data_IF_097750497165
#
_entry.id   IF_097750497165
#
_cell.length_a   1.000
_cell.length_b   1.000
_cell.length_c   1.000
_cell.angle_alpha   90.00
_cell.angle_beta   90.00
_cell.angle_gamma   90.00
#
_symmetry.space_group_name_H-M   'P 1'
#
loop_
_entity.id
_entity.type
_entity.pdbx_description
1 polymer ?
#
# COMPACT_ATOMS: atom_id res chain seq x y z
N UNK A 1 34.75 35.53 31.60
CA UNK A 1 35.00 35.07 30.68
C UNK A 1 34.19 34.93 29.16
N UNK A 2 34.20 35.85 28.50
CA UNK A 2 33.78 35.78 27.16
C UNK A 2 33.96 34.54 26.22
N UNK A 3 33.12 33.51 26.36
CA UNK A 3 33.35 32.38 25.31
C UNK A 3 32.90 32.79 23.85
N UNK A 4 33.59 33.21 23.12
CA UNK A 4 33.96 33.15 21.63
C UNK A 4 34.15 31.85 20.70
N UNK A 5 32.88 31.65 20.20
CA UNK A 5 32.33 31.01 19.07
C UNK A 5 33.40 30.84 17.90
N UNK A 6 34.18 30.48 17.15
CA UNK A 6 34.44 30.71 16.09
C UNK A 6 32.87 30.56 15.30
N UNK A 7 33.41 31.68 13.62
CA UNK A 7 32.16 31.70 12.91
C UNK A 7 32.07 30.59 12.47
N UNK A 8 32.65 29.67 12.56
CA UNK A 8 32.44 28.01 10.60
C UNK A 8 32.51 27.41 11.98
N UNK A 9 31.93 27.40 13.17
CA UNK A 9 31.38 25.79 14.08
C UNK A 9 29.75 26.21 13.41
N UNK A 10 28.98 27.33 13.31
CA UNK A 10 27.77 27.88 12.91
C UNK A 10 27.40 27.38 11.67
N UNK A 11 28.33 27.23 10.78
CA UNK A 11 28.28 27.13 9.17
C UNK A 11 28.21 25.24 9.46
N UNK A 12 28.73 24.67 10.05
CA UNK A 12 28.82 23.17 9.98
C UNK A 12 27.57 22.94 10.96
N UNK A 13 26.93 23.63 11.55
CA UNK A 13 25.43 23.15 12.64
C UNK A 13 24.68 23.10 11.34
N UNK A 14 24.36 24.55 10.37
CA UNK A 14 23.51 24.89 9.83
C UNK A 14 23.73 23.72 8.19
N UNK A 15 24.39 23.06 8.33
CA UNK A 15 24.46 22.13 7.08
C UNK A 15 24.40 20.60 6.90
N UNK A 16 24.24 20.30 8.20
CA UNK A 16 23.59 19.00 8.90
C UNK A 16 22.00 19.36 9.06
N UNK A 17 21.21 20.16 9.09
CA UNK A 17 20.08 20.45 9.43
C UNK A 17 19.19 20.55 8.09
N UNK A 18 20.21 20.69 6.85
CA UNK A 18 19.14 20.64 5.48
C UNK A 18 19.73 19.35 5.17
N UNK A 19 20.45 18.07 5.61
CA UNK A 19 20.05 17.10 5.13
C UNK A 19 18.61 16.24 5.66
N UNK A 20 18.05 16.58 5.18
CA UNK A 20 16.57 15.83 5.10
C UNK A 20 16.53 14.67 4.23
N UNK A 21 16.23 13.35 4.87
CA UNK A 21 16.57 12.68 3.76
C UNK A 21 15.02 12.08 2.84
N UNK A 22 15.57 12.06 2.15
CA UNK A 22 14.40 11.96 0.67
C UNK A 22 14.16 10.36 0.82
N UNK A 23 13.55 9.78 1.30
CA UNK A 23 13.20 8.65 1.54
C UNK A 23 11.94 8.39 1.28
N UNK A 24 11.04 9.41 0.80
CA UNK A 24 9.80 9.55 0.80
C UNK A 24 9.13 9.06 -1.11
N UNK A 25 9.93 9.03 -1.70
CA UNK A 25 9.73 8.75 -3.20
C UNK A 25 9.99 7.40 -3.44
N UNK A 26 10.47 6.80 -3.00
CA UNK A 26 11.41 5.44 -3.27
C UNK A 26 10.00 4.11 -3.13
N UNK A 27 8.91 4.05 -2.49
CA UNK A 27 8.34 3.35 -1.84
C UNK A 27 7.38 2.31 -3.29
N UNK A 28 6.79 3.93 -4.33
CA UNK A 28 6.25 3.07 -5.47
C UNK A 28 6.96 2.91 -6.60
N UNK A 29 8.00 2.99 -6.85
CA UNK A 29 9.11 2.74 -8.01
C UNK A 29 9.37 1.53 -7.78
N UNK A 30 9.28 0.10 -6.39
CA UNK A 30 9.25 -1.36 -6.87
C UNK A 30 8.24 -2.11 -7.24
N UNK A 31 7.52 -0.99 -7.09
CA UNK A 31 5.70 -2.50 -7.36
C UNK A 31 6.21 -1.60 -9.47
N UNK A 32 5.13 -2.49 -10.33
CA UNK A 32 5.26 -2.62 -11.53
C UNK A 32 3.48 -2.07 -11.66
N UNK A 33 3.29 -0.29 -11.42
CA UNK A 33 2.88 0.25 -11.49
C UNK A 33 1.77 0.18 -12.92
N UNK A 34 2.53 0.00 -14.11
CA UNK A 34 1.52 -0.14 -15.51
C UNK A 34 0.78 -1.52 -15.51
N UNK A 35 0.73 -2.64 -14.48
CA UNK A 35 -0.02 -3.89 -14.37
C UNK A 35 -1.15 -3.73 -13.24
N UNK A 36 -1.75 -3.78 -13.21
CA UNK A 36 -3.41 -4.53 -12.73
C UNK A 36 -3.60 -5.79 -12.58
N UNK A 37 -2.93 -6.54 -12.12
CA UNK A 37 -3.19 -7.98 -11.49
C UNK A 37 -4.54 -8.17 -10.59
N UNK A 38 -5.68 -9.19 -10.96
CA UNK A 38 -6.78 -9.64 -9.95
C UNK A 38 -6.23 -10.42 -9.28
N UNK A 39 -6.40 -10.37 -7.98
CA UNK A 39 -6.13 -11.62 -6.85
C UNK A 39 -7.40 -11.94 -6.42
N UNK A 40 -8.06 -12.82 -6.77
CA UNK A 40 -9.10 -13.56 -5.91
C UNK A 40 -8.84 -14.92 -5.01
N UNK A 41 -9.16 -14.38 -3.63
CA UNK A 41 -8.64 -15.44 -2.23
C UNK A 41 -9.17 -15.12 -1.25
N UNK A 42 -8.54 -15.80 0.05
CA UNK A 42 -9.59 -15.62 0.91
C UNK A 42 -8.31 -14.39 1.76
N UNK A 43 -8.79 -13.73 3.28
CA UNK A 43 -7.69 -13.14 4.18
C UNK A 43 -7.68 -13.69 4.77
N UNK A 44 -6.00 -13.95 4.89
CA UNK A 44 -5.36 -14.66 6.15
C UNK A 44 -5.38 -13.62 7.87
N UNK A 45 -4.89 -12.29 7.06
CA UNK A 45 -4.65 -11.52 7.98
C UNK A 45 -4.87 -9.89 7.70
N UNK A 46 -5.61 -9.34 7.99
CA UNK A 46 -6.09 -7.61 7.69
C UNK A 46 -5.42 -6.46 9.42
N UNK A 47 -4.37 -6.22 8.68
CA UNK A 47 -3.39 -4.96 9.51
C UNK A 47 -3.93 -3.94 9.48
N UNK A 48 -4.69 -3.32 10.14
CA UNK A 48 -5.20 -1.84 10.21
C UNK A 48 -4.23 -1.26 11.33
N UNK A 49 -3.15 -0.45 10.01
CA UNK A 49 -1.92 0.45 11.35
C UNK A 49 -1.21 1.55 10.14
N UNK A 50 -0.83 2.43 10.71
CA UNK A 50 -0.04 3.20 9.89
C UNK A 50 1.48 3.03 10.32
N UNK A 51 2.58 3.53 9.30
CA UNK A 51 2.05 3.91 8.24
C UNK A 51 1.86 3.42 7.12
N UNK A 52 1.30 2.29 6.66
CA UNK A 52 0.40 1.46 5.42
C UNK A 52 -0.32 0.51 6.51
N UNK A 53 -1.63 0.57 5.86
CA UNK A 53 -2.20 -1.07 6.18
C UNK A 53 -2.07 -2.17 5.51
N UNK A 54 -2.35 -3.57 6.01
CA UNK A 54 -1.71 -4.28 5.28
C UNK A 54 -2.78 -5.54 5.16
N UNK A 55 -3.41 -6.31 3.77
CA UNK A 55 -4.45 -7.51 3.78
C UNK A 55 -3.01 -8.62 3.31
N UNK A 56 -2.99 -9.36 4.10
CA UNK A 56 -2.50 -10.74 3.54
C UNK A 56 -3.48 -11.45 3.30
N UNK A 57 -3.55 -11.99 2.09
CA UNK A 57 -4.48 -13.01 1.86
C UNK A 57 -3.96 -14.22 0.91
N UNK A 58 -4.94 -15.53 0.63
CA UNK A 58 -4.20 -16.92 0.17
C UNK A 58 -5.03 -16.54 -1.11
N UNK A 59 -4.95 -17.39 -2.21
CA UNK A 59 -5.30 -17.36 -3.59
C UNK A 59 -5.02 -19.01 -3.78
N UNK A 60 -6.24 -19.71 -3.52
CA UNK A 60 -6.19 -20.94 -3.83
C UNK A 60 -5.71 -21.02 -5.07
N UNK A 61 -5.35 -22.70 -5.93
CA UNK A 61 -5.21 -22.88 -7.00
C UNK A 61 -7.02 -23.28 -7.60
N UNK A 62 -7.39 -23.14 -8.83
CA UNK A 62 -8.47 -23.29 -9.20
C UNK A 62 -8.86 -22.79 -10.51
N UNK A 63 -9.92 -23.58 -11.47
CA UNK A 63 -9.90 -22.94 -12.93
C UNK A 63 -9.89 -21.82 -13.57
N UNK A 64 -10.44 -20.87 -12.97
CA UNK A 64 -10.91 -19.44 -13.04
C UNK A 64 -9.58 -18.79 -12.33
N UNK A 65 -8.46 -19.21 -11.63
CA UNK A 65 -7.36 -18.65 -11.31
C UNK A 65 -6.33 -18.56 -11.74
N UNK A 66 -5.52 -17.29 -12.32
CA UNK A 66 -4.54 -17.05 -12.96
C UNK A 66 -3.37 -18.14 -12.13
N UNK A 67 -2.35 -18.91 -12.04
CA UNK A 67 -1.51 -19.75 -11.65
C UNK A 67 -0.63 -18.67 -11.30
N UNK A 68 0.08 -17.56 -11.58
CA UNK A 68 0.63 -16.82 -11.25
C UNK A 68 0.62 -16.18 -9.71
N UNK A 69 -0.47 -16.21 -9.45
CA UNK A 69 -1.62 -14.93 -8.56
C UNK A 69 -1.65 -16.55 -7.14
N UNK A 70 -1.39 -17.63 -7.79
CA UNK A 70 -1.36 -18.56 -6.39
C UNK A 70 -0.19 -18.35 -5.73
N UNK A 71 -0.57 -17.98 -4.11
CA UNK A 71 0.20 -18.51 -2.90
C UNK A 71 -0.76 -17.11 -1.88
N UNK A 72 0.56 -17.10 -0.93
CA UNK A 72 0.22 -16.44 0.12
C UNK A 72 0.67 -14.46 -0.61
N UNK A 73 -0.10 -13.31 -0.11
CA UNK A 73 -0.05 -12.02 -0.83
C UNK A 73 0.18 -11.42 0.36
N UNK A 74 1.23 -10.51 0.10
CA UNK A 74 0.90 -9.43 0.97
C UNK A 74 0.64 -7.94 0.27
N UNK A 75 -0.43 -7.64 0.43
CA UNK A 75 -1.33 -6.69 -0.27
C UNK A 75 -1.15 -4.91 0.87
N UNK A 76 -0.06 -4.00 0.10
CA UNK A 76 0.11 -2.86 1.16
C UNK A 76 -0.70 -1.91 0.28
N UNK A 77 -1.28 -1.19 1.32
CA UNK A 77 -2.74 -0.50 1.35
C UNK A 77 -1.75 1.15 1.83
N UNK A 78 -3.08 1.84 1.85
CA UNK A 78 -2.58 3.28 2.49
C UNK A 78 -2.32 3.43 3.64
N UNK A 79 -2.36 4.40 4.40
CA UNK A 79 -2.24 4.86 5.95
C UNK A 79 -4.15 4.72 6.29
N UNK A 80 -4.11 4.39 7.72
CA UNK A 80 -5.56 4.71 8.07
C UNK A 80 -6.26 5.75 8.21
N UNK A 81 -6.10 6.76 7.56
CA UNK A 81 -6.29 7.82 7.86
C UNK A 81 -6.86 8.10 6.18
N UNK A 82 -5.65 7.77 5.26
CA UNK A 82 -6.46 7.65 4.21
C UNK A 82 -7.63 6.93 3.28
N UNK A 83 -7.31 5.55 3.87
CA UNK A 83 -8.21 4.21 3.90
C UNK A 83 -9.35 4.61 4.64
N UNK A 84 -9.44 5.28 5.48
CA UNK A 84 -11.01 5.86 6.30
C UNK A 84 -11.90 6.78 5.56
N UNK A 85 -10.79 7.54 4.94
CA UNK A 85 -12.24 8.48 4.45
C UNK A 85 -12.54 7.62 2.84
N UNK A 86 -12.13 6.51 2.40
CA UNK A 86 -12.86 6.08 1.64
C UNK A 86 -13.79 4.66 2.14
N UNK A 87 -13.69 4.86 3.20
CA UNK A 87 -14.76 4.13 3.50
C UNK A 87 -14.17 2.95 4.51
N UNK A 88 -13.01 2.27 4.19
CA UNK A 88 -12.43 1.09 5.04
C UNK A 88 -12.39 1.82 6.92
N UNK A 89 -12.34 0.77 7.50
CA UNK A 89 -12.07 0.64 8.84
C UNK A 89 -11.31 -0.51 9.61
N UNK A 90 -11.08 -0.65 10.59
CA UNK A 90 -10.83 -1.77 11.26
C UNK A 90 -11.02 -3.38 11.10
N UNK A 91 -12.72 -3.27 11.24
CA UNK A 91 -13.57 -4.39 10.79
C UNK A 91 -13.81 -4.68 9.38
N UNK A 92 -13.68 -3.75 8.24
CA UNK A 92 -13.89 -4.10 6.71
C UNK A 92 -13.51 -5.34 6.45
N UNK A 93 -12.49 -6.15 6.99
CA UNK A 93 -11.83 -7.85 6.60
C UNK A 93 -11.78 -8.64 8.03
N UNK A 94 -11.95 -9.58 7.85
CA UNK A 94 -11.23 -10.53 9.22
C UNK A 94 -11.32 -11.85 8.08
N UNK A 95 -10.35 -12.64 9.15
CA UNK A 95 -9.22 -14.07 8.25
C UNK A 95 -10.61 -14.75 8.05
N UNK A 96 -10.58 -15.42 6.94
CA UNK A 96 -11.77 -16.32 6.06
C UNK A 96 -12.39 -15.58 5.10
N UNK A 97 -12.72 -14.16 5.38
CA UNK A 97 -13.38 -13.66 4.69
C UNK A 97 -12.83 -13.80 2.56
N UNK A 98 -13.97 -14.04 1.91
CA UNK A 98 -13.63 -13.70 0.56
C UNK A 98 -13.44 -12.38 0.34
N UNK A 99 -12.33 -12.12 -0.56
CA UNK A 99 -11.53 -10.97 -0.90
C UNK A 99 -11.29 -11.28 -2.38
N UNK A 100 -12.01 -10.21 -3.71
CA UNK A 100 -11.27 -10.23 -4.79
C UNK A 100 -10.29 -8.36 -4.49
N UNK A 101 -9.10 -8.58 -4.69
CA UNK A 101 -8.28 -7.68 -5.07
C UNK A 101 -7.40 -7.19 -6.58
N UNK A 102 -7.71 -6.31 -6.53
CA UNK A 102 -6.91 -5.46 -7.76
C UNK A 102 -5.16 -4.89 -7.39
N UNK A 103 -4.38 -5.04 -8.05
CA UNK A 103 -2.98 -4.55 -7.16
C UNK A 103 -1.94 -4.59 -7.80
N UNK A 104 -0.68 -4.11 -8.13
CA UNK A 104 0.28 -3.79 -9.03
C UNK A 104 1.28 -4.96 -7.96
N UNK A 105 1.75 -5.49 -8.55
CA UNK A 105 2.65 -6.43 -8.98
C UNK A 105 4.18 -5.89 -7.77
N UNK A 106 5.27 -6.33 -7.11
CA UNK A 106 6.22 -6.47 -7.07
C UNK A 106 7.33 -6.73 -8.50
N UNK A 107 7.92 -5.78 -9.00
CA UNK A 107 9.26 -6.22 -9.69
C UNK A 107 9.98 -7.20 -9.71
N UNK A 108 10.46 -7.76 -8.68
CA UNK A 108 11.02 -8.56 -8.08
C UNK A 108 10.38 -10.12 -8.56
N UNK A 109 9.22 -10.10 -8.35
CA UNK A 109 8.61 -11.45 -8.61
C UNK A 109 8.09 -11.96 -7.51
N UNK A 110 8.45 -11.34 -6.20
CA UNK A 110 7.93 -12.01 -4.62
C UNK A 110 6.14 -11.74 -4.56
N UNK A 111 6.13 -12.19 -4.12
CA UNK A 111 4.36 -12.09 -3.27
C UNK A 111 4.35 -11.32 -2.68
N UNK A 112 4.50 -9.89 -3.02
CA UNK A 112 3.59 -8.69 -2.71
C UNK A 112 3.31 -7.70 -3.54
N UNK A 113 2.53 -7.12 -3.70
CA UNK A 113 1.83 -5.94 -4.32
C UNK A 113 1.43 -4.69 -3.48
N UNK A 114 1.43 -3.31 -4.38
CA UNK A 114 0.78 -2.39 -4.13
C UNK A 114 -0.67 -2.61 -3.95
N UNK A 115 -2.09 -2.55 -3.29
CA UNK A 115 -2.82 -2.34 -3.46
C UNK A 115 -3.69 -1.54 -4.46
N UNK A 116 -4.65 -1.45 -5.01
CA UNK A 116 -5.07 -0.77 -5.72
C UNK A 116 -6.68 0.08 -5.25
N UNK A 117 -7.50 -1.47 -5.38
CA UNK A 117 -9.12 -1.42 -5.41
C UNK A 117 -9.46 -3.12 -4.71
N UNK A 118 -10.10 -3.16 -4.03
CA UNK A 118 -10.68 -4.24 -4.04
C UNK A 118 -12.46 -4.24 -4.59
N UNK A 119 -12.98 -5.10 -5.02
CA UNK A 119 -14.16 -5.66 -5.07
C UNK A 119 -15.52 -5.75 -4.54
N UNK A 120 -16.39 -4.84 -3.90
CA UNK A 120 -17.30 -5.64 -2.83
C UNK A 120 -18.50 -6.56 -3.13
N UNK A 121 -18.94 -7.11 -2.62
CA UNK A 121 -20.38 -7.86 -3.00
C UNK A 121 -21.07 -7.37 -3.90
N UNK A 122 -21.27 -5.98 -4.09
CA UNK A 122 -22.35 -5.25 -4.58
C UNK A 122 -21.94 -4.87 -6.30
N UNK A 123 -20.67 -5.17 -6.03
CA UNK A 123 -19.40 -4.75 -7.20
C UNK A 123 -19.00 -3.64 -7.02
N UNK A 124 -19.59 -2.82 -6.40
CA UNK A 124 -18.30 -1.79 -6.14
C UNK A 124 -17.46 -1.64 -5.71
N UNK A 125 -16.23 -0.60 -6.13
CA UNK A 125 -14.71 -0.71 -5.84
C UNK A 125 -14.35 0.22 -4.60
N UNK A 126 -13.92 -0.61 -3.76
CA UNK A 126 -13.18 0.07 -2.87
C UNK A 126 -11.16 0.54 -2.61
N UNK A 127 -11.83 1.75 -3.05
CA UNK A 127 -10.23 2.04 -3.03
C UNK A 127 -9.23 2.49 -1.57
N UNK A 128 -7.78 2.09 -1.90
CA UNK A 128 -7.22 2.32 -0.94
C UNK A 128 -6.46 4.07 -0.79
N UNK A 129 -6.26 4.27 -2.16
CA UNK A 129 -5.95 6.03 -1.85
C UNK A 129 -7.31 6.45 -2.73
N UNK A 130 -7.22 8.46 -2.34
CA UNK A 130 -7.72 9.16 -2.81
C UNK A 130 -7.54 9.35 -4.03
N UNK A 131 -6.63 9.30 -5.24
CA UNK A 131 -5.94 8.93 -6.57
C UNK A 131 -7.44 7.79 -7.37
N UNK A 132 -8.75 7.65 -7.17
CA UNK A 132 -9.29 7.15 -7.86
C UNK A 132 -8.84 7.56 -10.27
N UNK A 133 -9.11 6.34 -10.49
CA UNK A 133 -8.90 7.45 -11.95
C UNK A 133 -9.51 8.13 -12.34
N UNK A 134 -9.29 9.10 -13.23
CA UNK A 134 -10.15 10.13 -13.75
C UNK A 134 -11.34 9.38 -14.66
N UNK A 135 -12.67 9.48 -13.84
CA UNK A 135 -13.53 8.71 -15.07
C UNK A 135 -13.95 7.40 -14.40
N UNK A 136 -13.52 6.86 -13.52
CA UNK A 136 -13.95 5.72 -12.32
C UNK A 136 -15.69 6.32 -11.95
N UNK A 137 -16.57 6.29 -12.03
CA UNK A 137 -17.97 6.56 -11.11
C UNK A 137 -18.60 5.53 -10.65
N UNK A 138 -17.95 4.56 -10.54
CA UNK A 138 -18.16 3.36 -9.55
C UNK A 138 -19.00 3.86 -8.64
N UNK A 139 -20.08 4.41 -8.08
CA UNK A 139 -20.71 4.68 -6.78
C UNK A 139 -20.90 3.50 -6.25
#
# INVERSE_FOLDING_TARGET
>A
MKLTFPRWTIIALVGFALATPAFAHHSFAIFAMDKNVTYKGKVVEYRWLNPHSHIIMKVDAGPDVDPQTVGTWDMEGGSTNIMGRQGWNRVTYKAGDAITAVAHPLKDGSKGASLFYVLLPDGKRLYHDIARPKGDTSE
#
